data_IF_489777446641
#
_entry.id   IF_489777446641
#
_cell.length_a   1.000
_cell.length_b   1.000
_cell.length_c   1.000
_cell.angle_alpha   90.00
_cell.angle_beta   90.00
_cell.angle_gamma   90.00
#
_symmetry.space_group_name_H-M   'P 1'
#
loop_
_entity.id
_entity.type
_entity.pdbx_description
1 polymer ?
#
# COMPACT_ATOMS: atom_id res chain seq x y z
N UNK A 1 7.73 22.57 -15.12
CA UNK A 1 8.08 21.44 -16.12
C UNK A 1 8.15 20.66 -14.90
N UNK A 2 7.43 20.18 -14.06
CA UNK A 2 7.47 19.31 -13.05
C UNK A 2 7.57 17.31 -14.36
N UNK A 3 8.91 16.92 -14.56
CA UNK A 3 9.04 15.33 -15.58
C UNK A 3 8.27 14.64 -13.74
N UNK A 4 7.21 13.92 -14.36
CA UNK A 4 7.32 12.30 -13.59
C UNK A 4 8.54 12.11 -13.29
N UNK A 5 9.15 11.95 -12.27
CA UNK A 5 10.64 11.34 -12.03
C UNK A 5 10.61 9.90 -13.10
N UNK A 6 11.40 10.26 -14.08
CA UNK A 6 11.32 8.54 -15.09
C UNK A 6 12.24 7.52 -14.27
N UNK A 7 11.46 6.84 -14.49
CA UNK A 7 11.84 5.09 -14.56
C UNK A 7 13.09 4.60 -15.02
N UNK A 8 14.59 5.36 -14.57
CA UNK A 8 15.77 5.02 -14.85
C UNK A 8 15.33 3.69 -14.39
N UNK A 9 16.34 2.77 -16.03
CA UNK A 9 16.96 1.18 -15.55
C UNK A 9 17.99 1.40 -14.67
N UNK A 10 18.23 1.07 -13.36
CA UNK A 10 19.47 1.08 -13.11
C UNK A 10 20.34 -0.28 -13.97
N UNK A 11 21.83 0.35 -14.10
CA UNK A 11 23.19 0.05 -14.81
C UNK A 11 23.13 -1.64 -14.87
N UNK A 12 22.80 -1.91 -16.34
CA UNK A 12 23.51 -3.67 -16.70
C UNK A 12 24.60 -4.55 -16.02
N UNK A 13 24.85 -5.23 -14.62
CA UNK A 13 25.99 -5.62 -14.31
C UNK A 13 27.44 -5.74 -15.27
N UNK A 14 28.26 -5.36 -15.18
CA UNK A 14 29.47 -6.16 -15.98
C UNK A 14 29.72 -7.21 -15.59
N UNK A 15 30.79 -8.28 -16.37
CA UNK A 15 30.72 -9.50 -16.12
C UNK A 15 31.64 -9.79 -15.23
N UNK A 16 31.58 -10.51 -13.82
CA UNK A 16 32.23 -11.17 -12.43
C UNK A 16 33.32 -11.73 -13.08
N UNK A 17 34.82 -11.22 -12.76
CA UNK A 17 35.90 -12.05 -13.15
C UNK A 17 36.14 -12.28 -11.65
N UNK A 18 36.01 -13.95 -11.26
CA UNK A 18 36.33 -14.08 -9.69
C UNK A 18 37.69 -13.72 -9.66
N UNK A 19 38.13 -13.03 -8.37
CA UNK A 19 39.10 -12.80 -7.33
C UNK A 19 39.39 -13.69 -6.16
N UNK A 20 40.62 -14.34 -5.65
CA UNK A 20 40.48 -15.38 -5.00
C UNK A 20 40.79 -15.15 -3.74
N UNK A 21 40.37 -16.19 -2.79
CA UNK A 21 40.42 -16.13 -1.25
C UNK A 21 41.51 -15.33 -0.66
N UNK A 22 41.05 -14.39 0.58
CA UNK A 22 41.88 -13.87 1.18
C UNK A 22 41.06 -13.72 2.84
N UNK A 23 42.21 -14.05 3.61
CA UNK A 23 42.28 -14.57 4.78
C UNK A 23 40.97 -13.69 6.22
N UNK A 24 40.41 -14.38 6.87
CA UNK A 24 40.10 -14.21 8.18
C UNK A 24 41.12 -13.30 9.12
N UNK A 25 40.69 -11.72 9.39
CA UNK A 25 41.37 -10.93 10.17
C UNK A 25 40.40 -10.59 10.74
N UNK A 26 40.24 -10.72 12.29
CA UNK A 26 40.06 -9.41 13.19
C UNK A 26 39.14 -8.13 13.46
N UNK A 27 38.13 -7.98 13.63
CA UNK A 27 37.90 -6.78 14.73
C UNK A 27 38.07 -5.98 15.21
N UNK A 28 38.34 -4.53 14.71
CA UNK A 28 39.75 -3.21 16.43
C UNK A 28 38.54 -3.03 17.18
N UNK A 29 39.20 -3.77 18.20
CA UNK A 29 38.62 -2.93 19.35
C UNK A 29 38.53 -1.39 19.54
N UNK A 30 37.46 -0.68 19.70
CA UNK A 30 37.46 0.35 19.81
C UNK A 30 37.88 0.77 21.43
N UNK A 31 39.16 1.55 21.53
CA UNK A 31 39.63 2.42 22.67
C UNK A 31 39.50 3.42 22.87
N UNK A 32 38.41 3.81 24.76
CA UNK A 32 38.09 4.61 25.35
C UNK A 32 39.44 5.87 25.24
N UNK A 33 39.35 6.84 24.73
CA UNK A 33 40.75 8.31 25.15
C UNK A 33 39.90 8.39 26.61
N UNK A 34 41.00 8.56 27.45
CA UNK A 34 41.18 9.17 28.38
C UNK A 34 41.22 10.65 28.40
N UNK A 35 40.60 11.71 29.05
CA UNK A 35 40.68 13.13 29.26
C UNK A 35 41.84 13.21 30.60
N UNK A 36 42.38 13.97 30.38
CA UNK A 36 43.57 14.34 31.91
C UNK A 36 42.97 15.49 32.15
N UNK A 37 43.16 15.40 33.20
CA UNK A 37 42.46 16.77 34.24
C UNK A 37 43.82 17.90 33.79
N UNK A 38 43.28 19.36 33.69
CA UNK A 38 43.60 20.27 33.91
C UNK A 38 43.22 21.46 35.48
N UNK A 39 44.25 21.54 36.29
CA UNK A 39 43.50 22.70 37.55
C UNK A 39 43.26 23.56 36.93
N UNK A 40 42.18 24.28 37.63
CA UNK A 40 42.58 25.81 37.94
C UNK A 40 40.93 25.76 39.17
N UNK A 41 41.71 26.08 40.59
CA UNK A 41 40.88 26.38 41.64
C UNK A 41 40.36 27.60 41.70
N UNK A 42 38.92 27.47 41.89
CA UNK A 42 38.22 28.81 42.75
C UNK A 42 36.64 27.70 43.16
N UNK A 43 36.20 28.42 44.14
CA UNK A 43 35.18 27.68 44.77
C UNK A 43 33.78 27.94 44.22
N UNK A 44 33.12 26.98 43.88
CA UNK A 44 31.49 27.30 43.41
C UNK A 44 30.73 27.16 45.01
N UNK A 45 30.02 27.58 45.61
CA UNK A 45 28.94 27.88 46.99
C UNK A 45 28.08 26.33 46.29
N UNK A 46 27.84 26.09 47.43
CA UNK A 46 27.17 24.90 47.90
C UNK A 46 25.50 24.99 47.25
N UNK A 47 24.92 24.73 46.24
CA UNK A 47 23.39 24.63 46.10
C UNK A 47 23.36 23.51 46.69
N UNK A 48 22.44 24.13 47.99
CA UNK A 48 20.69 23.35 48.47
C UNK A 48 20.46 22.30 47.22
N UNK A 49 20.82 20.81 47.24
CA UNK A 49 19.67 19.58 47.05
C UNK A 49 18.49 19.61 47.34
N UNK A 50 17.29 20.77 46.79
CA UNK A 50 15.36 20.37 47.14
C UNK A 50 15.72 19.03 47.11
N UNK A 51 15.59 18.10 47.97
CA UNK A 51 14.74 17.09 47.95
C UNK A 51 12.97 17.01 47.31
N UNK A 52 12.95 17.23 46.46
CA UNK A 52 11.47 16.69 46.15
C UNK A 52 11.19 15.46 46.51
N UNK A 53 10.64 14.99 47.40
CA UNK A 53 9.86 14.40 47.49
C UNK A 53 8.55 14.21 46.62
N UNK A 54 8.97 13.39 45.60
CA UNK A 54 7.67 13.40 44.24
C UNK A 54 6.50 12.68 45.38
N UNK A 55 5.61 13.28 46.36
CA UNK A 55 4.79 12.40 46.36
C UNK A 55 3.99 11.59 45.34
N UNK A 56 4.02 10.06 45.15
CA UNK A 56 3.30 9.60 44.31
C UNK A 56 1.08 9.73 44.36
N UNK A 57 1.10 10.75 43.52
CA UNK A 57 -0.73 11.11 43.75
C UNK A 57 -0.90 9.68 42.29
N UNK A 58 -1.95 8.78 43.20
CA UNK A 58 -1.79 7.90 42.43
C UNK A 58 -2.98 8.08 41.12
N UNK A 59 -2.23 7.46 40.46
CA UNK A 59 -2.58 7.27 38.64
C UNK A 59 -2.70 5.83 39.11
N UNK A 60 -4.26 5.79 39.43
CA UNK A 60 -4.65 4.53 39.77
C UNK A 60 -4.98 3.86 38.00
N UNK A 61 -4.12 4.23 37.32
CA UNK A 61 -3.50 2.96 36.00
C UNK A 61 -2.91 1.47 36.41
N UNK A 62 -3.42 0.87 37.55
CA UNK A 62 -2.52 -0.59 37.37
C UNK A 62 -2.89 -1.38 36.26
N UNK A 63 -1.82 -1.96 35.64
CA UNK A 63 -1.94 -2.56 34.34
C UNK A 63 -3.05 -3.73 35.27
N UNK A 64 -3.99 -3.49 34.12
CA UNK A 64 -5.15 -4.61 34.11
C UNK A 64 -4.87 -5.42 33.09
N UNK A 65 -3.42 -6.21 33.83
CA UNK A 65 -3.27 -7.50 33.10
C UNK A 65 -4.61 -8.69 33.28
N UNK A 66 -5.47 -8.61 32.76
CA UNK A 66 -6.88 -9.64 32.14
C UNK A 66 -5.69 -10.18 31.04
N UNK A 67 -5.66 -11.71 31.08
CA UNK A 67 -4.91 -11.68 29.99
C UNK A 67 -6.15 -11.87 28.50
N UNK A 68 -5.76 -10.70 28.02
CA UNK A 68 -6.90 -10.59 26.77
C UNK A 68 -7.54 -11.88 25.85
N UNK A 69 -8.29 -12.18 25.92
CA UNK A 69 -8.70 -13.73 25.17
C UNK A 69 -8.18 -13.60 23.78
N UNK A 70 -7.42 -13.97 23.02
CA UNK A 70 -6.85 -13.81 21.67
C UNK A 70 -8.15 -15.11 20.71
N UNK A 71 -9.37 -14.10 20.90
CA UNK A 71 -10.42 -14.78 20.22
C UNK A 71 -10.71 -14.61 18.77
N UNK A 72 -10.02 -13.62 18.30
CA UNK A 72 -9.84 -13.51 17.19
C UNK A 72 -8.19 -14.23 16.03
N UNK A 73 -9.22 -14.97 15.11
CA UNK A 73 -8.35 -15.70 13.76
C UNK A 73 -8.19 -14.63 12.95
N UNK A 74 -6.58 -14.58 12.22
CA UNK A 74 -6.54 -13.73 11.41
C UNK A 74 -5.29 -14.51 10.64
N UNK A 75 -5.62 -14.10 9.04
CA UNK A 75 -4.49 -14.30 8.01
C UNK A 75 -3.40 -13.09 7.79
N UNK A 76 -2.61 -13.06 7.68
CA UNK A 76 -1.59 -12.08 7.57
C UNK A 76 -1.08 -12.50 6.44
N UNK A 77 -1.46 -11.92 4.91
CA UNK A 77 -0.52 -12.05 3.75
C UNK A 77 0.43 -11.88 3.65
N UNK A 78 1.43 -12.72 3.22
CA UNK A 78 2.94 -12.71 3.27
C UNK A 78 3.84 -12.50 2.00
N UNK A 79 2.77 -12.36 1.28
CA UNK A 79 3.69 -12.51 -0.08
C UNK A 79 3.03 -11.39 -1.54
N UNK A 80 3.41 -11.12 -2.20
CA UNK A 80 2.80 -10.21 -3.55
C UNK A 80 2.56 -8.80 -3.03
N UNK A 81 1.39 -8.62 -3.93
CA UNK A 81 0.80 -6.90 -3.68
C UNK A 81 0.46 -6.75 -2.48
N UNK A 82 -0.23 -7.83 -1.97
CA UNK A 82 -1.17 -8.02 -0.77
C UNK A 82 -0.08 -7.73 0.71
N UNK A 83 1.16 -8.09 0.57
CA UNK A 83 2.14 -8.24 1.85
C UNK A 83 1.71 -7.27 2.70
N UNK A 84 1.25 -7.97 3.89
CA UNK A 84 1.14 -7.05 5.06
C UNK A 84 -0.67 -6.81 5.61
N UNK A 85 -1.02 -7.63 4.41
CA UNK A 85 -2.90 -7.02 4.56
C UNK A 85 -3.09 -8.30 5.69
N UNK A 86 -4.03 -7.55 6.42
CA UNK A 86 -4.80 -8.33 7.25
C UNK A 86 -5.88 -8.82 7.01
N UNK A 87 -6.56 -9.70 7.31
CA UNK A 87 -7.77 -10.38 6.51
C UNK A 87 -8.46 -11.03 8.14
N UNK A 88 -9.09 -10.93 8.94
CA UNK A 88 -9.96 -11.59 9.71
C UNK A 88 -11.02 -12.85 9.27
N UNK A 89 -10.77 -14.06 9.73
CA UNK A 89 -11.52 -14.76 10.09
C UNK A 89 -12.55 -14.87 10.33
N UNK A 90 -13.68 -14.24 10.22
CA UNK A 90 -14.96 -13.63 10.84
C UNK A 90 -16.03 -14.85 11.03
N UNK A 91 -15.61 -15.77 10.46
CA UNK A 91 -17.10 -17.07 10.34
C UNK A 91 -16.25 -18.26 9.70
N UNK A 92 -16.50 -19.39 10.21
CA UNK A 92 -15.92 -20.77 9.44
C UNK A 92 -16.89 -21.30 9.12
N UNK A 93 -17.21 -22.30 8.22
CA UNK A 93 -15.98 -22.52 7.42
C UNK A 93 -15.64 -21.12 6.32
N UNK A 94 -14.10 -20.85 6.22
CA UNK A 94 -13.67 -19.31 5.97
C UNK A 94 -13.34 -20.06 4.40
N UNK A 95 -13.94 -20.02 2.99
CA UNK A 95 -13.39 -20.00 1.90
C UNK A 95 -12.10 -19.25 1.11
N UNK A 96 -11.38 -19.96 0.66
CA UNK A 96 -10.13 -19.41 -0.06
C UNK A 96 -10.13 -19.84 -1.98
N UNK A 97 -9.80 -19.21 -2.57
CA UNK A 97 -9.81 -19.46 -3.54
C UNK A 97 -9.76 -18.22 -4.83
N UNK A 98 -9.92 -18.85 -6.57
CA UNK A 98 -9.53 -17.82 -7.75
C UNK A 98 -11.08 -17.45 -7.80
N UNK A 99 -12.39 -18.58 -7.41
CA UNK A 99 -13.77 -17.84 -7.97
C UNK A 99 -13.92 -16.75 -6.77
N UNK A 100 -15.17 -15.96 -7.38
CA UNK A 100 -15.14 -14.73 -6.30
C UNK A 100 -16.49 -14.88 -5.53
N UNK A 101 -16.97 -16.17 -5.11
CA UNK A 101 -17.75 -16.66 -4.16
C UNK A 101 -16.94 -17.16 -2.74
N UNK A 102 -15.68 -16.73 -3.09
CA UNK A 102 -15.11 -17.18 -1.65
C UNK A 102 -15.06 -16.49 -0.53
N UNK A 103 -15.01 -16.22 0.49
CA UNK A 103 -14.70 -15.27 1.33
C UNK A 103 -13.34 -14.68 0.97
N UNK A 104 -12.47 -14.82 0.65
CA UNK A 104 -10.96 -14.65 0.25
C UNK A 104 -10.87 -15.10 -1.72
N UNK A 105 -10.98 -14.25 -2.22
CA UNK A 105 -10.79 -14.15 -3.80
C UNK A 105 -9.45 -13.84 -3.61
N UNK A 106 -8.75 -15.11 -4.37
CA UNK A 106 -7.22 -15.03 -4.49
C UNK A 106 -7.39 -14.77 -5.89
N UNK A 107 -6.70 -13.67 -6.21
CA UNK A 107 -6.34 -13.51 -7.86
C UNK A 107 -5.39 -13.91 -8.15
N UNK A 108 -4.60 -15.61 -8.47
CA UNK A 108 -3.35 -15.97 -8.96
C UNK A 108 -3.96 -17.41 -9.55
N UNK A 109 -3.24 -17.71 -10.62
CA UNK A 109 -3.38 -18.82 -11.52
C UNK A 109 -2.88 -19.79 -11.15
N UNK A 110 -1.77 -20.07 -10.07
CA UNK A 110 -1.56 -21.15 -9.09
C UNK A 110 -3.14 -21.60 -8.00
N UNK A 111 -3.62 -20.73 -8.24
CA UNK A 111 -5.02 -20.61 -6.92
C UNK A 111 -6.23 -21.81 -7.69
N UNK A 112 -6.80 -22.80 -7.66
CA UNK A 112 -8.05 -23.50 -7.79
C UNK A 112 -8.98 -22.53 -7.35
N UNK A 113 -10.19 -22.62 -8.47
CA UNK A 113 -11.32 -21.74 -7.76
C UNK A 113 -12.07 -21.70 -6.33
N UNK A 114 -12.28 -23.46 -5.84
CA UNK A 114 -12.08 -23.69 -4.13
C UNK A 114 -10.99 -24.52 -3.88
N UNK A 115 -9.98 -23.22 -3.55
CA UNK A 115 -8.45 -24.21 -3.24
C UNK A 115 -8.62 -24.90 -1.44
N UNK A 116 -8.54 -23.89 -0.64
CA UNK A 116 -8.78 -24.11 0.85
C UNK A 116 -9.83 -23.66 1.36
N UNK A 117 -9.87 -24.38 2.94
CA UNK A 117 -10.60 -23.73 4.04
C UNK A 117 -10.31 -23.87 5.26
N UNK A 118 -10.46 -22.66 6.13
CA UNK A 118 -10.41 -22.90 7.29
C UNK A 118 -12.00 -23.28 7.80
N UNK A 119 -11.92 -24.08 8.90
CA UNK A 119 -12.75 -24.30 9.89
C UNK A 119 -12.77 -24.29 11.06
N UNK A 120 -13.31 -23.50 12.36
CA UNK A 120 -13.10 -23.86 13.88
C UNK A 120 -13.65 -24.80 14.29
N UNK A 121 -13.27 -26.09 14.86
CA UNK A 121 -13.69 -27.24 15.77
C UNK A 121 -13.36 -27.41 16.91
N UNK A 122 -14.43 -27.33 18.07
CA UNK A 122 -14.39 -27.25 19.53
C UNK A 122 -13.14 -26.38 19.98
N UNK A 123 -12.95 -24.57 19.13
CA UNK A 123 -12.17 -23.90 19.61
C UNK A 123 -10.47 -24.24 18.87
N UNK A 124 -10.51 -25.28 18.04
CA UNK A 124 -9.34 -25.25 17.74
C UNK A 124 -9.74 -25.11 15.97
N UNK A 125 -8.70 -24.50 15.42
CA UNK A 125 -8.44 -24.18 13.78
C UNK A 125 -8.37 -25.10 12.58
N UNK A 126 -8.49 -25.77 11.74
CA UNK A 126 -7.88 -26.41 11.05
C UNK A 126 -7.98 -25.97 9.71
N UNK A 127 -6.85 -26.38 8.92
CA UNK A 127 -7.11 -26.02 7.31
C UNK A 127 -6.93 -27.02 6.48
N UNK A 128 -7.97 -26.95 5.62
CA UNK A 128 -8.41 -28.05 4.58
C UNK A 128 -7.87 -27.45 3.20
N UNK A 129 -7.46 -28.56 2.17
CA UNK A 129 -7.06 -28.42 1.19
C UNK A 129 -8.82 -28.99 0.33
N UNK A 130 -8.85 -28.49 -0.69
CA UNK A 130 -10.41 -29.08 -1.25
C UNK A 130 -9.70 -29.36 -2.83
N UNK A 131 -9.26 -30.11 -2.39
CA UNK A 131 -8.46 -31.18 -3.68
C UNK A 131 -7.88 -30.21 -4.58
N UNK A 132 -7.06 -29.11 -4.42
CA UNK A 132 -6.67 -28.33 -4.77
C UNK A 132 -5.43 -28.26 -6.23
N UNK A 133 -5.08 -28.31 -7.14
CA UNK A 133 -4.43 -28.71 -8.12
C UNK A 133 -2.81 -28.39 -7.65
N UNK A 134 -2.74 -27.42 -7.04
CA UNK A 134 -1.14 -27.46 -6.59
C UNK A 134 -1.08 -27.22 -5.00
N UNK A 135 -1.79 -28.10 -4.36
CA UNK A 135 -1.53 -27.97 -2.89
C UNK A 135 -1.82 -27.15 -1.52
N UNK A 136 -2.44 -27.19 -0.95
CA UNK A 136 -2.40 -26.44 0.62
C UNK A 136 -1.20 -27.12 1.25
N UNK A 137 -0.36 -26.28 2.05
CA UNK A 137 1.02 -26.42 2.59
C UNK A 137 0.72 -25.99 4.25
N UNK A 138 1.09 -26.86 5.03
CA UNK A 138 1.35 -25.71 6.51
C UNK A 138 2.71 -26.43 7.03
N UNK A 139 3.57 -25.25 7.21
CA UNK A 139 4.64 -25.23 7.36
C UNK A 139 5.76 -25.97 6.35
N UNK A 140 5.38 -25.91 5.15
CA UNK A 140 6.39 -26.29 4.09
C UNK A 140 5.49 -27.84 3.92
N UNK A 141 5.11 -28.39 4.52
CA UNK A 141 4.41 -29.83 4.31
C UNK A 141 3.26 -29.52 3.61
N UNK A 142 2.65 -30.43 2.60
CA UNK A 142 1.63 -30.48 1.81
C UNK A 142 0.86 -31.14 2.67
N UNK A 143 -0.44 -30.96 2.73
CA UNK A 143 -1.47 -31.37 3.54
C UNK A 143 -3.08 -31.24 2.78
N UNK A 144 -3.58 -32.74 3.58
CA UNK A 144 -4.92 -32.26 2.67
C UNK A 144 -6.17 -31.93 4.37
N UNK A 145 -6.02 -32.17 5.15
CA UNK A 145 -6.24 -31.37 6.86
C UNK A 145 -5.23 -31.46 7.95
N UNK A 146 -5.10 -30.07 8.57
CA UNK A 146 -4.40 -30.17 9.62
C UNK A 146 -4.60 -29.42 10.68
N UNK A 147 -4.58 -29.18 11.68
CA UNK A 147 -4.65 -28.16 12.78
C UNK A 147 -3.71 -27.31 12.69
N UNK A 148 -4.30 -26.33 12.68
CA UNK A 148 -3.11 -24.86 12.22
C UNK A 148 -3.29 -24.23 14.14
N UNK A 149 -1.83 -23.43 14.19
CA UNK A 149 -1.59 -22.58 15.59
C UNK A 149 -1.31 -21.41 15.29
N UNK A 150 -0.93 -20.55 16.29
CA UNK A 150 -0.84 -19.27 16.47
C UNK A 150 0.78 -19.51 15.82
N UNK A 151 1.00 -18.30 15.01
CA UNK A 151 2.16 -18.34 14.20
C UNK A 151 2.43 -18.99 12.87
N UNK A 152 1.41 -19.88 12.58
CA UNK A 152 1.62 -21.48 11.53
C UNK A 152 1.53 -20.70 10.22
N UNK A 153 2.39 -21.06 9.13
CA UNK A 153 2.75 -20.59 7.82
C UNK A 153 1.55 -21.33 7.01
N UNK A 154 0.30 -21.08 6.46
CA UNK A 154 -0.41 -21.70 5.54
C UNK A 154 0.18 -21.57 3.83
N UNK A 155 0.55 -22.28 3.44
CA UNK A 155 0.87 -21.71 1.69
C UNK A 155 -0.64 -22.06 0.97
N UNK A 156 -1.00 -21.80 0.22
CA UNK A 156 -1.76 -22.14 -1.64
C UNK A 156 -0.68 -21.97 -2.63
N UNK A 157 -1.08 -23.33 -3.07
CA UNK A 157 -0.08 -23.55 -4.32
C UNK A 157 1.43 -22.71 -4.29
N UNK A 158 1.43 -22.28 -5.45
CA UNK A 158 3.11 -22.03 -5.31
C UNK A 158 3.82 -20.27 -4.56
N UNK A 159 2.84 -19.89 -4.36
CA UNK A 159 2.98 -18.23 -4.50
C UNK A 159 1.93 -17.76 -3.44
N UNK A 160 1.36 -17.97 -3.04
CA UNK A 160 0.27 -17.34 -1.68
C UNK A 160 0.35 -17.91 -0.49
N UNK A 161 0.90 -17.32 0.18
CA UNK A 161 1.19 -17.59 1.47
C UNK A 161 0.89 -16.54 2.55
N UNK A 162 0.35 -17.36 3.91
CA UNK A 162 -0.57 -16.25 5.14
C UNK A 162 0.27 -17.19 6.29
N UNK A 163 0.31 -16.03 7.01
CA UNK A 163 0.32 -16.69 8.79
C UNK A 163 -0.72 -16.31 9.34
N UNK A 164 -0.81 -17.39 9.88
CA UNK A 164 -2.22 -17.58 10.90
C UNK A 164 -1.81 -17.03 12.31
N UNK A 165 -2.68 -16.37 12.82
CA UNK A 165 -2.23 -15.72 14.15
C UNK A 165 -3.60 -15.51 15.25
N UNK A 166 -4.05 -15.87 15.93
CA UNK A 166 -4.84 -15.72 16.58
C UNK A 166 -4.21 -14.39 17.67
N UNK A 167 -5.32 -13.57 17.73
CA UNK A 167 -4.81 -12.07 18.32
C UNK A 167 -6.54 -11.32 18.98
N UNK A 168 -6.27 -10.18 20.08
CA UNK A 168 -7.02 -9.45 20.47
C UNK A 168 -7.40 -8.38 19.35
N UNK A 169 -8.71 -7.67 19.94
CA UNK A 169 -9.00 -7.01 19.04
C UNK A 169 -8.41 -5.57 18.84
N UNK A 170 -7.43 -5.18 20.24
CA UNK A 170 -6.51 -3.88 19.95
C UNK A 170 -5.29 -4.74 18.99
N UNK A 171 -4.73 -5.39 18.94
CA UNK A 171 -3.65 -6.61 18.30
C UNK A 171 -3.79 -6.22 17.25
N UNK A 172 -5.39 -6.63 16.73
CA UNK A 172 -5.97 -6.90 15.06
C UNK A 172 -5.99 -5.32 14.56
N UNK A 173 -6.30 -4.27 15.68
CA UNK A 173 -6.69 -3.01 14.97
C UNK A 173 -5.36 -2.39 14.83
N UNK A 174 -4.07 -2.56 15.39
CA UNK A 174 -2.82 -2.02 15.39
C UNK A 174 -2.41 -2.11 14.09
N UNK A 175 -2.82 -3.87 13.79
CA UNK A 175 -1.69 -4.19 12.49
C UNK A 175 -2.48 -4.26 11.31
N UNK A 176 -4.12 -3.64 11.35
CA UNK A 176 -4.85 -3.16 10.38
C UNK A 176 -4.10 -1.57 9.89
N UNK A 177 -4.00 -0.42 10.79
CA UNK A 177 -3.49 0.79 11.05
C UNK A 177 -1.75 0.42 10.21
N UNK A 178 -1.29 -0.54 11.05
CA UNK A 178 0.16 -0.68 10.08
C UNK A 178 0.30 -0.50 8.80
N UNK A 179 -0.89 -1.41 8.25
CA UNK A 179 -0.88 -1.79 6.88
C UNK A 179 -1.57 -0.93 6.08
N UNK A 180 -2.34 0.08 6.35
CA UNK A 180 -2.93 1.18 5.85
C UNK A 180 -1.59 2.12 5.97
N UNK A 181 -1.46 2.42 6.66
CA UNK A 181 -0.52 3.29 6.67
C UNK A 181 0.74 3.30 5.91
N UNK A 182 1.32 1.79 6.06
CA UNK A 182 2.38 1.06 4.90
C UNK A 182 2.02 1.40 3.44
N UNK A 183 0.54 1.31 3.18
CA UNK A 183 0.29 1.24 1.85
C UNK A 183 -1.03 2.84 0.82
N UNK A 184 -1.10 3.67 2.01
CA UNK A 184 -2.04 4.41 1.74
C UNK A 184 -1.14 5.81 2.37
N UNK A 185 -2.12 6.69 1.59
CA UNK A 185 -1.59 8.43 1.47
C UNK A 185 -2.48 8.98 2.99
N UNK A 186 -2.05 9.05 3.70
CA UNK A 186 -3.06 9.29 4.95
C UNK A 186 -3.61 10.73 5.10
N UNK A 187 -3.57 11.89 3.74
CA UNK A 187 -4.33 12.92 3.76
C UNK A 187 -5.77 12.37 2.76
N UNK A 188 -5.83 11.64 1.81
CA UNK A 188 -6.74 11.24 0.69
C UNK A 188 -7.18 10.29 1.09
N UNK A 189 -6.61 9.06 1.54
CA UNK A 189 -7.22 7.93 1.87
C UNK A 189 -6.85 6.74 0.39
N UNK A 190 -5.98 7.42 -0.38
CA UNK A 190 -5.76 6.76 -1.75
C UNK A 190 -4.52 5.94 -1.62
N UNK A 191 -4.17 5.19 -2.35
CA UNK A 191 -2.86 4.19 -2.17
C UNK A 191 -1.87 5.30 -2.51
N UNK A 192 -0.84 5.00 -1.93
CA UNK A 192 0.51 5.23 -2.19
C UNK A 192 1.51 5.26 -3.41
N UNK A 193 2.09 6.19 -3.79
CA UNK A 193 3.10 5.39 -4.63
C UNK A 193 3.73 4.05 -5.02
N UNK A 194 4.06 3.90 -3.55
CA UNK A 194 5.12 2.30 -4.02
C UNK A 194 3.42 1.37 -4.29
N UNK A 195 2.39 1.41 -3.31
CA UNK A 195 1.72 0.08 -3.69
C UNK A 195 1.12 0.18 -4.97
N UNK A 196 0.71 1.50 -5.78
CA UNK A 196 0.43 1.87 -7.00
C UNK A 196 1.65 1.04 -8.32
N UNK A 197 2.66 0.96 -7.66
CA UNK A 197 4.13 0.48 -8.77
C UNK A 197 3.91 -0.84 -8.42
N UNK A 198 3.72 -1.04 -7.25
CA UNK A 198 3.72 -2.66 -6.88
C UNK A 198 2.11 -3.31 -8.03
N UNK A 199 1.19 -2.89 -7.83
CA UNK A 199 0.01 -2.55 -8.26
C UNK A 199 0.06 -2.93 -9.99
N UNK A 200 0.53 -2.04 -10.45
CA UNK A 200 0.62 -1.57 -11.73
C UNK A 200 1.32 -2.67 -12.44
N UNK A 201 2.35 -3.66 -12.09
CA UNK A 201 3.50 -4.12 -12.64
C UNK A 201 2.37 -6.32 -12.13
N UNK A 202 1.78 -5.94 -11.38
CA UNK A 202 0.78 -6.90 -11.22
C UNK A 202 -0.43 -6.97 -12.31
N UNK A 203 -1.12 -6.42 -12.37
CA UNK A 203 -2.22 -5.68 -13.21
C UNK A 203 -1.39 -5.80 -14.80
N UNK A 204 -0.46 -5.36 -14.97
CA UNK A 204 0.17 -5.58 -16.33
C UNK A 204 0.63 -6.63 -16.74
N UNK A 205 0.97 -7.88 -15.68
CA UNK A 205 1.21 -9.29 -15.90
C UNK A 205 -0.08 -10.26 -16.01
N UNK A 206 -0.64 -9.83 -14.98
CA UNK A 206 -2.27 -10.19 -15.27
C UNK A 206 -2.45 -10.24 -16.69
N UNK A 207 -2.88 -9.04 -17.39
CA UNK A 207 -3.19 -8.29 -18.45
C UNK A 207 -2.55 -9.29 -19.78
N UNK A 208 -1.39 -9.40 -19.75
CA UNK A 208 -0.35 -9.88 -20.38
C UNK A 208 -1.12 -11.54 -20.52
N UNK A 209 -1.12 -11.90 -19.41
CA UNK A 209 -1.25 -13.78 -19.21
C UNK A 209 -2.59 -13.96 -19.80
N UNK A 210 -3.37 -13.32 -19.41
CA UNK A 210 -5.01 -13.34 -19.91
C UNK A 210 -5.21 -12.88 -20.97
N UNK A 211 -4.52 -11.94 -21.98
CA UNK A 211 -4.94 -11.61 -22.93
C UNK A 211 -6.14 -10.39 -22.96
N UNK A 212 -6.20 -9.42 -21.86
CA UNK A 212 -6.73 -9.06 -21.58
C UNK A 212 -6.62 -7.20 -20.85
N UNK A 213 -7.14 -6.14 -21.42
CA UNK A 213 -6.41 -4.72 -21.36
C UNK A 213 -6.01 -4.67 -19.79
N UNK A 214 -5.14 -3.55 -19.87
CA UNK A 214 -4.94 -2.92 -18.43
C UNK A 214 -4.65 -1.87 -18.84
N UNK A 215 -6.14 -0.44 -18.32
CA UNK A 215 -5.78 0.79 -18.58
C UNK A 215 -4.96 1.76 -17.34
N UNK A 216 -4.60 2.76 -17.64
CA UNK A 216 -3.89 4.00 -16.87
C UNK A 216 -4.42 5.30 -17.02
N UNK A 217 -4.91 5.89 -15.64
CA UNK A 217 -4.90 7.31 -16.12
C UNK A 217 -3.88 8.31 -14.94
N UNK A 218 -3.69 9.25 -15.61
CA UNK A 218 -2.50 9.86 -14.85
C UNK A 218 -3.59 11.39 -14.56
N UNK A 219 -3.74 12.17 -13.51
CA UNK A 219 -4.18 12.70 -12.85
C UNK A 219 -4.03 13.86 -12.53
N UNK A 220 -3.81 15.58 -12.67
CA UNK A 220 -3.00 16.41 -12.31
C UNK A 220 -4.09 17.47 -11.96
N UNK A 221 -4.02 17.93 -10.60
CA UNK A 221 -4.76 19.31 -10.27
C UNK A 221 -4.22 20.59 -10.87
N UNK A 222 -5.05 21.38 -11.74
CA UNK A 222 -4.60 22.52 -12.57
C UNK A 222 -4.58 23.43 -11.79
N UNK A 223 -3.47 24.12 -11.73
CA UNK A 223 -2.95 25.58 -10.74
C UNK A 223 -3.15 25.42 -9.30
N UNK A 224 -3.03 23.69 -8.93
CA UNK A 224 -3.05 23.54 -7.41
C UNK A 224 -1.88 24.39 -6.40
N UNK A 225 -0.78 24.88 -6.60
CA UNK A 225 0.06 25.53 -6.52
C UNK A 225 -0.72 27.61 -6.06
N UNK A 226 -1.27 27.56 -6.93
CA UNK A 226 -1.94 29.04 -7.09
C UNK A 226 -3.38 28.88 -5.60
N UNK A 227 -4.11 27.77 -5.51
CA UNK A 227 -4.99 27.72 -4.55
C UNK A 227 -4.00 27.39 -3.06
N UNK A 228 -2.82 26.96 -3.04
CA UNK A 228 -1.95 27.12 -2.07
C UNK A 228 -1.60 28.54 -1.55
N UNK A 229 -1.09 28.96 -2.40
CA UNK A 229 -0.38 30.38 -2.16
C UNK A 229 -1.65 31.46 -2.03
N UNK A 230 -2.93 31.39 -2.74
CA UNK A 230 -4.42 31.95 -2.32
C UNK A 230 -4.83 31.69 -1.11
N UNK A 231 -5.12 30.27 -0.45
CA UNK A 231 -5.94 30.09 0.70
C UNK A 231 -5.59 29.41 1.53
N UNK A 232 -3.68 29.20 1.19
CA UNK A 232 -2.80 28.15 2.33
C UNK A 232 -2.91 26.99 1.95
N UNK A 233 -2.37 26.18 3.10
CA UNK A 233 -1.91 24.72 2.43
C UNK A 233 -2.95 23.86 3.21
N UNK A 234 -4.06 24.66 4.26
CA UNK A 234 -4.83 23.77 5.00
C UNK A 234 -6.01 23.55 3.75
N UNK A 235 -6.45 24.43 2.97
CA UNK A 235 -7.41 24.50 1.64
C UNK A 235 -7.27 23.78 0.83
N UNK A 236 -5.78 23.46 0.35
CA UNK A 236 -5.11 22.69 -0.95
C UNK A 236 -5.35 21.55 -0.11
N UNK A 237 -5.55 20.96 1.20
CA UNK A 237 -5.42 19.93 1.73
C UNK A 237 -6.75 19.60 1.47
N UNK A 238 -7.52 20.34 1.79
CA UNK A 238 -9.21 20.10 1.45
C UNK A 238 -9.57 19.40 0.37
N UNK A 239 -8.94 20.30 -0.65
CA UNK A 239 -8.97 19.80 -2.57
C UNK A 239 -8.63 18.31 -2.29
N UNK A 240 -7.31 18.04 -2.64
CA UNK A 240 -6.77 16.99 -2.13
C UNK A 240 -7.86 15.69 -1.87
N UNK A 241 -8.49 16.34 -0.32
CA UNK A 241 -9.53 15.23 -0.06
C UNK A 241 -10.45 15.11 -0.64
N UNK A 242 -11.02 16.41 -0.88
CA UNK A 242 -12.30 16.06 -1.87
C UNK A 242 -12.62 15.48 -3.11
N UNK A 243 -11.33 15.68 -3.85
CA UNK A 243 -10.59 14.68 -5.30
C UNK A 243 -10.75 12.96 -4.63
N UNK A 244 -10.27 12.71 -3.30
CA UNK A 244 -10.53 11.78 -2.94
C UNK A 244 -11.66 10.86 -2.45
N UNK A 245 -12.55 11.89 -1.76
CA UNK A 245 -14.25 11.41 -1.90
C UNK A 245 -14.79 11.20 -3.08
N UNK A 246 -14.80 11.88 -4.37
CA UNK A 246 -15.00 12.02 -5.82
C UNK A 246 -14.39 10.40 -6.57
N UNK A 247 -13.36 10.49 -6.23
CA UNK A 247 -12.58 9.12 -6.62
C UNK A 247 -13.16 7.88 -6.06
N UNK A 248 -13.32 8.07 -4.68
CA UNK A 248 -14.04 6.98 -4.03
C UNK A 248 -15.55 6.20 -4.62
N UNK A 249 -16.13 7.14 -5.08
CA UNK A 249 -17.97 7.04 -5.16
C UNK A 249 -17.78 6.83 -7.02
N UNK A 250 -16.29 7.19 -7.81
CA UNK A 250 -16.94 7.29 -8.87
C UNK A 250 -16.13 5.51 -9.43
N UNK A 251 -15.48 5.17 -8.55
CA UNK A 251 -14.73 3.58 -8.60
C UNK A 251 -14.88 2.50 -8.09
N UNK A 252 -14.62 1.45 -8.64
CA UNK A 252 -14.97 0.24 -8.80
C UNK A 252 -13.79 -0.31 -7.76
N UNK A 253 -14.32 -1.41 -6.90
CA UNK A 253 -13.79 -2.53 -5.70
C UNK A 253 -12.40 -2.85 -6.18
N UNK A 254 -12.51 -3.44 -7.62
CA UNK A 254 -11.41 -3.77 -8.27
C UNK A 254 -10.25 -2.87 -9.02
N UNK A 255 -10.40 -1.17 -9.03
CA UNK A 255 -10.00 0.05 -9.28
C UNK A 255 -8.81 0.23 -7.81
N UNK A 256 -7.82 0.72 -8.99
CA UNK A 256 -7.17 0.85 -8.07
C UNK A 256 -6.50 2.74 -8.16
N UNK A 257 -7.10 3.96 -6.74
CA UNK A 257 -6.67 4.86 -7.08
C UNK A 257 -5.55 5.07 -5.87
N UNK A 258 -4.52 6.16 -6.79
CA UNK A 258 -3.40 6.17 -5.96
C UNK A 258 -2.66 7.78 -5.63
N UNK A 259 -2.38 8.28 -5.04
CA UNK A 259 -1.41 9.61 -4.64
C UNK A 259 -0.23 9.19 -4.89
N UNK A 260 0.10 10.02 -6.77
CA UNK A 260 1.31 9.52 -7.43
C UNK A 260 1.99 10.83 -6.77
N UNK A 261 2.09 12.01 -6.47
CA UNK A 261 2.55 12.87 -5.81
C UNK A 261 1.83 14.23 -4.91
N UNK A 262 2.33 14.96 -4.85
CA UNK A 262 2.03 15.76 -3.77
C UNK A 262 0.28 16.58 -4.64
N UNK A 263 0.09 17.07 -5.74
CA UNK A 263 -1.17 17.15 -6.52
C UNK A 263 -1.97 16.20 -7.90
N UNK A 264 -0.49 14.96 -7.88
CA UNK A 264 -0.76 13.92 -8.77
C UNK A 264 -1.09 12.62 -8.18
N UNK A 265 -2.44 12.31 -9.15
CA UNK A 265 -3.25 11.00 -8.93
C UNK A 265 -3.15 9.88 -9.84
N UNK A 266 -3.25 8.90 -9.71
CA UNK A 266 -3.14 7.69 -10.99
C UNK A 266 -4.56 7.01 -10.30
N UNK A 267 -4.86 6.19 -11.57
CA UNK A 267 -6.02 5.39 -11.64
C UNK A 267 -5.61 3.80 -12.60
N UNK A 268 -5.59 2.82 -11.78
CA UNK A 268 -5.18 1.86 -12.62
C UNK A 268 -6.74 0.87 -12.71
N UNK A 269 -7.22 0.61 -13.48
CA UNK A 269 -8.60 0.10 -14.40
C UNK A 269 -8.17 -1.53 -15.34
N UNK A 270 -8.30 -2.38 -14.47
CA UNK A 270 -8.39 -3.89 -15.00
C UNK A 270 -9.32 -4.01 -15.92
N UNK A 271 -9.15 -4.73 -17.00
CA UNK A 271 -10.15 -5.00 -18.35
C UNK A 271 -10.75 -3.85 -19.24
N UNK A 272 -9.65 -2.99 -18.77
CA UNK A 272 -10.57 -1.30 -19.35
C UNK A 272 -9.58 -1.15 -20.43
N UNK A 273 -10.40 -0.50 -21.56
CA UNK A 273 -9.84 -0.17 -22.74
C UNK A 273 -9.18 1.38 -22.31
N UNK A 274 -8.69 2.22 -23.13
CA UNK A 274 -8.43 3.72 -23.75
C UNK A 274 -9.69 4.33 -23.08
N UNK A 275 -10.39 4.06 -24.27
CA UNK A 275 -11.91 4.74 -23.99
C UNK A 275 -12.62 4.38 -22.74
N UNK A 276 -12.50 3.23 -22.23
CA UNK A 276 -13.75 3.42 -20.95
C UNK A 276 -12.27 3.87 -19.80
N UNK A 277 -11.21 4.48 -19.60
CA UNK A 277 -10.34 5.11 -19.15
C UNK A 277 -10.78 6.56 -18.61
N UNK A 278 -10.89 6.86 -20.41
CA UNK A 278 -11.23 8.34 -20.92
C UNK A 278 -12.57 8.40 -20.72
N UNK A 279 -14.14 7.48 -20.41
CA UNK A 279 -14.88 8.02 -19.73
C UNK A 279 -15.13 8.02 -18.54
N UNK A 280 -14.03 7.56 -17.54
CA UNK A 280 -14.00 7.40 -16.35
C UNK A 280 -13.17 9.04 -15.88
N UNK A 281 -12.06 9.19 -16.81
CA UNK A 281 -11.29 10.69 -16.21
C UNK A 281 -12.23 11.46 -16.28
N UNK A 282 -13.01 11.91 -17.19
CA UNK A 282 -13.70 12.82 -17.93
C UNK A 282 -15.30 12.89 -16.41
N UNK A 283 -15.67 11.57 -16.46
CA UNK A 283 -16.26 12.10 -14.80
C UNK A 283 -16.37 12.43 -14.07
N UNK A 284 -14.62 11.60 -12.92
CA UNK A 284 -13.96 12.65 -12.32
C UNK A 284 -13.71 14.30 -12.57
N UNK A 285 -13.16 14.71 -13.57
CA UNK A 285 -13.22 16.09 -14.05
C UNK A 285 -14.63 16.94 -13.81
N UNK A 286 -15.46 16.36 -14.65
CA UNK A 286 -16.85 16.88 -14.32
C UNK A 286 -17.28 16.73 -13.02
N UNK A 287 -17.19 15.81 -12.38
CA UNK A 287 -17.75 16.01 -10.97
C UNK A 287 -16.81 16.52 -10.20
N UNK A 288 -15.45 17.01 -10.14
CA UNK A 288 -14.41 18.08 -9.70
C UNK A 288 -15.13 19.45 -9.95
N UNK A 289 -15.75 19.93 -11.25
CA UNK A 289 -15.90 20.98 -11.36
C UNK A 289 -17.13 20.84 -11.03
N UNK A 290 -18.03 20.49 -10.85
CA UNK A 290 -19.58 20.45 -10.88
C UNK A 290 -19.51 20.64 -8.71
N UNK A 291 -18.23 19.76 -8.45
CA UNK A 291 -18.83 19.84 -6.48
C UNK A 291 -17.94 20.47 -6.32
N UNK A 292 -17.81 21.42 -5.66
CA UNK A 292 -16.53 22.45 -5.06
C UNK A 292 -16.33 22.12 -3.67
N UNK A 293 -14.80 22.14 -3.59
CA UNK A 293 -14.38 21.81 -2.03
C UNK A 293 -15.21 23.26 -1.46
N UNK A 294 -15.06 22.94 -0.31
CA UNK A 294 -15.70 23.74 0.90
C UNK A 294 -14.50 23.89 1.92
N UNK A 295 -13.81 25.15 2.53
CA UNK A 295 -12.83 25.62 3.06
C UNK A 295 -13.29 26.84 3.83
N UNK A 296 -13.28 26.60 5.02
CA UNK A 296 -14.04 27.89 6.19
C UNK A 296 -15.18 28.70 6.07
N UNK A 297 -15.86 27.86 5.03
CA UNK A 297 -17.24 28.45 4.60
C UNK A 297 -16.52 28.95 3.19
N UNK A 298 -15.65 29.04 2.34
CA UNK A 298 -15.59 29.48 1.42
C UNK A 298 -15.89 28.43 0.12
N UNK A 299 -16.76 28.10 -1.16
CA UNK A 299 -16.32 27.58 -1.88
C UNK A 299 -15.06 27.73 -2.70
N UNK A 300 -14.00 26.62 -3.07
CA UNK A 300 -13.07 26.51 -4.10
C UNK A 300 -13.18 25.91 -5.38
N UNK A 301 -13.22 26.45 -6.15
CA UNK A 301 -13.59 25.53 -7.56
C UNK A 301 -11.93 25.25 -8.39
N UNK A 302 -11.82 24.23 -8.43
CA UNK A 302 -10.22 23.51 -9.08
C UNK A 302 -10.86 22.35 -10.26
N UNK A 303 -9.73 22.57 -11.37
CA UNK A 303 -10.11 21.65 -12.74
C UNK A 303 -9.16 20.95 -12.00
N UNK A 304 -9.37 19.65 -13.24
CA UNK A 304 -7.83 18.76 -13.39
C UNK A 304 -7.94 18.30 -14.92
N UNK A 305 -6.41 18.39 -15.04
CA UNK A 305 -6.55 17.68 -16.40
C UNK A 305 -5.90 16.35 -16.43
N UNK A 306 -6.38 15.46 -17.82
CA UNK A 306 -5.77 13.80 -17.20
C UNK A 306 -5.59 13.05 -18.59
N UNK A 307 -4.02 12.69 -18.47
CA UNK A 307 -3.65 11.30 -19.28
C UNK A 307 -4.42 10.01 -19.65
N UNK A 308 -4.99 9.59 -20.51
CA UNK A 308 -5.03 7.92 -20.39
C UNK A 308 -4.38 7.22 -21.11
N UNK A 309 -3.75 5.89 -21.00
CA UNK A 309 -3.36 4.80 -21.77
C UNK A 309 -3.76 3.76 -21.19
N UNK A 310 -3.78 2.41 -22.39
CA UNK A 310 -4.10 0.92 -22.17
C UNK A 310 -3.06 0.52 -22.47
N UNK A 311 -2.74 -0.76 -22.12
CA UNK A 311 -1.70 -1.82 -22.79
C UNK A 311 -1.76 -2.17 -24.07
N UNK A 312 -2.86 -2.15 -24.53
CA UNK A 312 -3.45 -1.65 -26.58
C UNK A 312 -3.01 -0.85 -26.77
N UNK A 313 -2.00 0.14 -26.27
CA UNK A 313 -1.20 1.46 -26.76
C UNK A 313 0.17 1.21 -26.85
N UNK A 314 0.59 0.19 -26.20
CA UNK A 314 1.97 -0.18 -26.23
C UNK A 314 2.17 -0.92 -27.20
N UNK A 315 3.50 -0.63 -27.85
CA UNK A 315 4.47 -1.75 -28.80
C UNK A 315 5.01 -2.50 -27.79
N UNK A 316 5.81 -2.70 -26.76
CA UNK A 316 5.78 -3.64 -25.78
C UNK A 316 4.85 -3.39 -24.25
N UNK A 317 4.42 -4.32 -24.59
CA UNK A 317 3.87 -4.26 -23.56
C UNK A 317 4.63 -4.36 -21.93
N UNK A 318 4.36 -2.71 -21.15
CA UNK A 318 5.54 -2.59 -19.87
C UNK A 318 4.89 -1.91 -18.70
N UNK A 319 4.96 -1.34 -17.90
CA UNK A 319 4.58 -0.44 -17.05
C UNK A 319 4.83 0.38 -17.41
N UNK A 320 6.07 0.93 -17.48
CA UNK A 320 6.76 1.63 -18.15
C UNK A 320 6.45 2.75 -19.10
N UNK A 321 6.26 1.82 -20.43
CA UNK A 321 5.76 2.29 -21.67
C UNK A 321 4.00 2.80 -21.26
N UNK A 322 3.47 2.21 -20.30
CA UNK A 322 2.20 2.40 -19.89
C UNK A 322 1.61 3.69 -19.74
N UNK A 323 2.87 4.08 -18.18
CA UNK A 323 2.93 5.08 -18.02
C UNK A 323 3.75 5.85 -18.36
N UNK A 324 4.49 6.19 -19.76
CA UNK A 324 4.76 7.32 -20.22
C UNK A 324 3.98 7.48 -21.39
N UNK A 325 2.95 6.94 -21.76
CA UNK A 325 2.35 7.75 -22.66
C UNK A 325 0.50 8.38 -21.67
N UNK A 326 0.82 7.44 -20.64
CA UNK A 326 -0.45 8.13 -20.39
C UNK A 326 0.05 9.92 -19.91
N UNK A 327 1.28 9.86 -19.38
CA UNK A 327 2.01 11.06 -19.06
C UNK A 327 2.33 12.32 -20.16
N UNK A 328 2.65 11.61 -21.37
CA UNK A 328 2.73 12.04 -22.89
C UNK A 328 1.23 13.12 -23.18
N UNK A 329 0.20 11.95 -22.98
CA UNK A 329 -1.03 12.72 -23.00
C UNK A 329 -1.54 13.84 -22.05
N UNK A 330 -1.00 13.42 -20.41
CA UNK A 330 -1.85 14.15 -19.49
C UNK A 330 -0.54 15.87 -19.96
N UNK A 331 0.62 15.51 -20.04
CA UNK A 331 1.11 16.78 -20.66
C UNK A 331 0.28 17.48 -21.93
N UNK A 332 0.09 16.81 -22.93
CA UNK A 332 -1.23 17.45 -23.98
C UNK A 332 -1.97 17.92 -23.30
N UNK A 333 -2.98 17.28 -22.51
CA UNK A 333 -4.20 18.02 -21.36
C UNK A 333 -3.76 19.52 -20.88
N UNK A 334 -2.84 19.68 -20.36
CA UNK A 334 -1.84 20.53 -19.98
C UNK A 334 -1.40 21.88 -21.03
N UNK A 335 -0.68 21.38 -21.90
CA UNK A 335 -0.77 22.54 -22.82
C UNK A 335 -1.83 23.21 -24.23
N UNK A 336 -2.59 21.77 -23.77
CA UNK A 336 -3.68 22.12 -24.54
C UNK A 336 -5.28 23.43 -24.01
N UNK A 337 -4.46 23.62 -22.84
CA UNK A 337 -5.43 24.55 -22.13
C UNK A 337 -5.64 24.03 -20.54
N UNK A 338 -6.07 22.79 -20.40
CA UNK A 338 -6.45 21.78 -19.14
C UNK A 338 -7.44 21.78 -19.33
N UNK A 339 -8.19 21.53 -17.86
CA UNK A 339 -9.35 21.08 -17.17
C UNK A 339 -9.86 20.09 -18.27
N UNK A 340 -9.39 19.11 -19.12
CA UNK A 340 -9.68 17.81 -20.37
C UNK A 340 -8.83 16.55 -20.23
N UNK A 341 -9.36 15.71 -21.02
CA UNK A 341 -8.90 14.36 -20.81
C UNK A 341 -8.04 14.39 -22.25
N UNK A 342 -7.18 13.80 -22.25
CA UNK A 342 -6.63 13.36 -23.56
C UNK A 342 -6.44 11.91 -23.39
N UNK A 343 -6.85 11.54 -24.31
CA UNK A 343 -7.06 9.29 -24.60
C UNK A 343 -6.91 8.79 -25.57
N UNK A 344 -6.18 9.96 -26.49
CA UNK A 344 -5.49 9.59 -28.08
C UNK A 344 -4.41 10.24 -28.37
N UNK A 345 -3.59 9.88 -29.43
CA UNK A 345 -2.67 11.37 -29.82
C UNK A 345 -3.14 11.35 -31.02
#
# INVERSE_FOLDING_TARGET
MVKFAGFYPSDKPDPVTPRPAADVASAPRMRLASISEDADGSPFQEERTMDVSLRSTDFGVGPTTQPMLRDRAMLLRMDGVGAGQVLSVTQTPFTMGRHATNQLPIDDDSISRFHARFVCEEGKYFVEDLGSRNGTFLQGKRITRAEIRDDDWVQLGARVAFRFTLTDSRQEGLLRKLYESSTRDALTGAYNRRHFDDRLRAEIAFAVRHATDCALILLDLDHFKRVNDTYGHPAGDEILRHLGGIANRALRTEDVFARFGGEEFAVILRGASTRGAGRLAERLREALTQQHAVYEGQEISVTLSAGCAALSCCATPSPDEVVAIADRRLYAAKQAGRNRVVASD
#
